data_IF_874239141495
#
_entry.id   IF_874239141495
#
_cell.length_a   1.000
_cell.length_b   1.000
_cell.length_c   1.000
_cell.angle_alpha   90.00
_cell.angle_beta   90.00
_cell.angle_gamma   90.00
#
_symmetry.space_group_name_H-M   'P 1'
#
loop_
_entity.id
_entity.type
_entity.pdbx_description
1 polymer ?
#
# COMPACT_ATOMS: atom_id res chain seq x y z
N UNK A 1 1.76 -14.51 -14.29
CA UNK A 1 1.97 -13.64 -12.90
C UNK A 1 1.98 -12.20 -13.27
N UNK A 2 2.02 -11.39 -12.75
CA UNK A 2 2.12 -10.12 -12.85
C UNK A 2 3.66 -9.56 -12.31
N UNK A 3 4.05 -8.63 -13.00
CA UNK A 3 5.43 -7.93 -12.73
C UNK A 3 5.25 -6.89 -11.45
N UNK A 4 5.63 -6.75 -10.53
CA UNK A 4 5.51 -5.95 -9.53
C UNK A 4 6.64 -4.55 -10.17
N UNK A 5 5.70 -3.52 -10.19
CA UNK A 5 6.30 -2.55 -10.74
C UNK A 5 6.67 -1.44 -9.45
N UNK A 6 8.21 -0.87 -9.61
CA UNK A 6 8.67 -0.02 -8.90
C UNK A 6 8.35 1.25 -8.74
N UNK A 7 7.82 1.83 -7.62
CA UNK A 7 7.79 3.39 -7.38
C UNK A 7 8.39 4.38 -6.42
N UNK A 8 8.73 4.92 -6.84
CA UNK A 8 9.33 6.11 -5.81
C UNK A 8 8.48 7.06 -5.71
N UNK A 9 8.50 6.81 -3.48
CA UNK A 9 7.47 7.91 -3.18
C UNK A 9 8.31 8.14 -1.99
N UNK A 10 7.83 9.85 -2.42
CA UNK A 10 8.36 10.94 -1.38
C UNK A 10 7.50 11.36 -0.18
N UNK A 11 8.00 11.08 0.71
CA UNK A 11 6.42 10.93 1.96
C UNK A 11 7.18 12.03 3.05
N UNK A 12 6.08 12.83 3.59
CA UNK A 12 6.27 13.54 4.62
C UNK A 12 7.16 12.43 5.72
N UNK A 13 8.03 13.43 6.46
CA UNK A 13 8.63 12.41 7.38
C UNK A 13 7.47 11.18 8.36
N UNK A 14 6.41 12.92 8.35
CA UNK A 14 5.52 12.53 9.74
C UNK A 14 4.15 11.11 9.55
N UNK A 15 4.37 11.39 7.68
CA UNK A 15 3.30 10.07 7.67
C UNK A 15 3.88 8.95 7.34
N UNK A 16 5.75 9.09 6.80
CA UNK A 16 6.29 7.67 6.48
C UNK A 16 6.51 7.12 8.45
N UNK A 17 6.65 7.77 8.94
CA UNK A 17 6.72 7.72 10.68
C UNK A 17 5.27 6.40 10.85
N UNK A 18 4.31 7.36 10.72
CA UNK A 18 2.93 6.90 11.14
C UNK A 18 3.03 5.29 10.73
N UNK A 19 3.13 5.21 9.13
CA UNK A 19 2.82 4.31 8.30
C UNK A 19 3.59 3.13 8.54
N UNK A 20 5.07 3.66 9.26
CA UNK A 20 5.75 2.33 9.69
C UNK A 20 5.07 1.98 10.96
N UNK A 21 4.77 2.86 12.03
CA UNK A 21 4.84 2.02 13.19
C UNK A 21 3.74 1.26 13.13
N UNK A 22 2.59 1.63 11.87
CA UNK A 22 0.99 1.42 12.29
C UNK A 22 1.16 -0.44 11.42
N UNK A 23 2.39 -0.39 10.51
CA UNK A 23 2.84 -1.50 9.68
C UNK A 23 3.13 -2.27 10.82
N UNK A 24 4.28 -1.71 11.87
CA UNK A 24 4.30 -2.72 12.75
C UNK A 24 3.59 -3.19 13.71
N UNK A 25 2.37 -2.16 13.81
CA UNK A 25 1.52 -3.12 14.85
C UNK A 25 0.61 -4.33 14.24
N UNK A 26 0.52 -4.37 12.44
CA UNK A 26 -0.40 -4.93 11.98
C UNK A 26 0.71 -6.02 11.31
N UNK A 27 2.30 -6.34 12.03
CA UNK A 27 3.16 -6.97 11.68
C UNK A 27 3.07 -7.36 9.96
N UNK A 28 3.48 -6.35 9.69
CA UNK A 28 3.79 -5.87 8.00
C UNK A 28 4.86 -5.37 7.95
N UNK A 29 5.42 -5.17 6.48
CA UNK A 29 6.32 -4.35 6.46
C UNK A 29 5.87 -2.92 5.71
N UNK A 30 6.43 -1.99 6.11
CA UNK A 30 6.10 -1.14 5.23
C UNK A 30 5.31 -0.90 4.17
N UNK A 31 6.08 -1.19 3.34
CA UNK A 31 5.96 -1.71 2.02
C UNK A 31 4.55 -2.47 1.74
N UNK A 32 4.11 -3.23 2.29
CA UNK A 32 3.00 -4.08 2.53
C UNK A 32 2.19 -3.26 2.81
N UNK A 33 2.05 -2.53 4.26
CA UNK A 33 1.22 -1.60 4.62
C UNK A 33 0.81 -0.83 3.47
N UNK A 34 1.72 -0.21 2.79
CA UNK A 34 1.48 0.71 1.51
C UNK A 34 0.53 0.90 0.53
N UNK A 35 1.04 -1.03 0.14
CA UNK A 35 0.44 -1.89 -1.10
C UNK A 35 -1.39 -2.03 -0.65
N UNK A 36 -1.41 -2.53 1.00
CA UNK A 36 -2.38 -2.77 1.87
C UNK A 36 -3.24 -1.24 1.19
N UNK A 37 -3.01 0.03 1.84
CA UNK A 37 -3.66 0.57 1.93
C UNK A 37 -4.26 1.36 0.29
N UNK A 38 -3.08 1.53 -0.40
CA UNK A 38 -3.74 1.99 -1.93
C UNK A 38 -4.60 1.13 -2.63
N UNK A 39 -4.50 0.03 -2.31
CA UNK A 39 -5.70 -1.64 -3.06
C UNK A 39 -6.70 -1.05 -2.04
N UNK A 40 -6.95 -0.91 -0.80
CA UNK A 40 -8.01 -0.25 -0.21
C UNK A 40 -8.96 1.45 -0.82
N UNK A 41 -8.37 2.34 -0.91
CA UNK A 41 -8.51 3.34 -1.37
C UNK A 41 -8.70 3.31 -2.96
N UNK A 42 -8.19 2.15 -3.77
CA UNK A 42 -8.50 1.80 -4.94
C UNK A 42 -9.76 1.42 -5.10
N UNK A 43 -10.15 0.23 -4.18
CA UNK A 43 -11.69 -0.26 -3.82
C UNK A 43 -12.46 0.98 -3.60
N UNK A 44 -12.36 1.68 -2.94
CA UNK A 44 -12.92 2.80 -2.42
C UNK A 44 -13.77 3.72 -3.37
N UNK A 45 -12.52 3.42 -4.68
CA UNK A 45 -12.70 4.97 -5.32
C UNK A 45 -13.73 3.94 -6.39
N UNK A 46 -13.83 2.90 -6.31
CA UNK A 46 -14.02 2.19 -7.74
C UNK A 46 -13.20 1.37 -8.65
N UNK A 47 -12.33 2.25 -8.61
CA UNK A 47 -10.89 1.88 -9.92
C UNK A 47 -10.00 0.49 -9.21
N UNK A 48 -9.98 -0.43 -8.66
CA UNK A 48 -9.48 -1.78 -8.05
C UNK A 48 -10.07 -2.44 -9.34
N UNK A 49 -8.43 -2.81 -9.99
CA UNK A 49 -8.98 -4.25 -10.74
C UNK A 49 -9.33 -5.07 -10.27
N UNK A 50 -10.82 -5.26 -11.06
CA UNK A 50 -11.44 -6.58 -9.92
C UNK A 50 -10.78 -7.84 -10.03
N UNK A 51 -10.56 -8.52 -11.38
CA UNK A 51 -9.66 -9.75 -10.75
C UNK A 51 -8.33 -10.04 -11.76
N UNK A 52 -8.11 -8.64 -11.88
CA UNK A 52 -6.89 -8.64 -11.92
C UNK A 52 -6.29 -9.71 -10.60
N UNK A 53 -6.42 -9.41 -9.80
CA UNK A 53 -5.85 -10.13 -8.54
C UNK A 53 -5.93 -11.56 -8.87
N UNK A 54 -7.09 -12.06 -9.36
CA UNK A 54 -7.75 -13.29 -9.47
C UNK A 54 -5.95 -14.29 -9.82
#
# INVERSE_FOLDING_TARGET
MAERKNVLLRLDPAVHDALARWASDDLRSTNAQIEFLLRRALADAGRLPGRAAA
#
